data_IF_679860416658
#
_entry.id   IF_679860416658
#
_cell.length_a   1.000
_cell.length_b   1.000
_cell.length_c   1.000
_cell.angle_alpha   90.00
_cell.angle_beta   90.00
_cell.angle_gamma   90.00
#
_symmetry.space_group_name_H-M   'P 1'
#
loop_
_entity.id
_entity.type
_entity.pdbx_description
1 polymer ?
#
# COMPACT_ATOMS: atom_id res chain seq x y z
N UNK A 1 -5.32 3.99 -23.52
CA UNK A 1 -6.15 4.81 -24.49
C UNK A 1 -7.12 4.26 -22.79
N UNK A 2 -7.06 3.27 -21.87
CA UNK A 2 -7.32 3.04 -20.33
C UNK A 2 -6.97 3.71 -19.75
N UNK A 3 -5.35 4.34 -19.82
CA UNK A 3 -4.89 5.28 -18.53
C UNK A 3 -5.62 6.65 -19.13
N UNK A 4 -6.05 7.20 -20.21
CA UNK A 4 -6.36 8.16 -20.72
C UNK A 4 -7.98 8.03 -20.34
N UNK A 5 -8.65 7.12 -20.46
CA UNK A 5 -10.06 6.97 -19.59
C UNK A 5 -10.26 7.26 -18.28
N UNK A 6 -9.06 6.32 -17.51
CA UNK A 6 -8.89 6.44 -16.06
C UNK A 6 -8.35 7.96 -15.52
N UNK A 7 -7.90 9.03 -16.24
CA UNK A 7 -7.33 10.34 -16.17
C UNK A 7 -8.87 11.37 -16.16
N UNK A 8 -10.19 10.77 -16.84
CA UNK A 8 -11.18 11.63 -16.67
C UNK A 8 -12.26 11.22 -15.63
N UNK A 9 -11.76 10.62 -14.53
CA UNK A 9 -12.43 10.20 -13.51
C UNK A 9 -12.19 10.52 -12.21
N UNK A 10 -12.38 9.81 -11.22
CA UNK A 10 -11.73 9.73 -10.07
C UNK A 10 -10.11 9.30 -9.62
N UNK A 11 -9.39 9.05 -10.66
CA UNK A 11 -7.81 9.10 -11.04
C UNK A 11 -7.09 9.73 -11.71
N UNK A 12 -8.17 10.86 -11.86
CA UNK A 12 -7.45 12.13 -12.75
C UNK A 12 -6.18 12.60 -11.67
N UNK A 13 -5.08 12.36 -12.12
CA UNK A 13 -3.64 12.78 -11.16
C UNK A 13 -2.74 13.24 -12.71
N UNK A 14 -1.51 13.54 -12.08
CA UNK A 14 -0.59 13.92 -13.23
C UNK A 14 -0.04 12.87 -13.65
N UNK A 15 0.15 12.02 -12.15
CA UNK A 15 0.92 10.18 -12.73
C UNK A 15 -0.19 9.64 -13.56
N UNK A 16 -1.12 9.90 -13.45
CA UNK A 16 -2.28 8.81 -14.40
C UNK A 16 -2.13 9.48 -15.96
N UNK A 17 -2.35 10.66 -16.17
CA UNK A 17 -1.99 11.49 -17.61
C UNK A 17 -0.43 11.14 -17.87
N UNK A 18 0.44 11.07 -17.46
CA UNK A 18 1.93 11.36 -17.80
C UNK A 18 2.11 9.71 -18.32
N UNK A 19 1.51 8.86 -17.65
CA UNK A 19 1.22 6.99 -17.96
C UNK A 19 0.90 7.50 -18.94
N UNK A 20 -0.29 7.54 -19.55
CA UNK A 20 -1.09 7.51 -20.61
C UNK A 20 -0.39 7.80 -21.95
N UNK A 21 0.77 8.89 -21.63
CA UNK A 21 1.72 9.67 -22.74
C UNK A 21 2.84 8.62 -23.06
N UNK A 22 3.40 8.22 -22.11
CA UNK A 22 4.68 7.00 -22.42
C UNK A 22 3.94 5.73 -22.40
N UNK A 23 2.98 5.57 -22.63
CA UNK A 23 2.41 4.04 -23.23
C UNK A 23 1.90 4.88 -24.94
N UNK A 24 1.90 5.89 -25.06
CA UNK A 24 1.48 5.91 -26.39
C UNK A 24 2.79 6.49 -27.29
N UNK A 25 3.85 6.85 -26.41
CA UNK A 25 5.04 6.79 -27.30
C UNK A 25 5.90 6.23 -27.83
N UNK A 26 6.31 6.06 -28.85
CA UNK A 26 7.29 5.11 -30.29
C UNK A 26 8.17 5.74 -30.24
N UNK A 27 9.41 4.78 -29.71
CA UNK A 27 11.20 5.27 -30.28
C UNK A 27 11.10 5.39 -31.35
N UNK A 28 11.54 6.65 -31.91
CA UNK A 28 11.75 6.70 -32.91
C UNK A 28 13.05 6.34 -34.27
N UNK A 29 14.23 5.36 -33.03
CA UNK A 29 15.21 5.00 -33.72
C UNK A 29 14.34 3.24 -34.22
N UNK A 30 13.54 2.28 -33.72
CA UNK A 30 13.35 1.25 -33.39
C UNK A 30 11.71 1.41 -33.96
N UNK A 31 11.23 2.36 -33.85
CA UNK A 31 9.89 2.06 -34.41
C UNK A 31 8.91 1.56 -33.41
N UNK A 32 9.47 0.66 -31.91
CA UNK A 32 8.51 0.10 -31.04
C UNK A 32 8.08 0.93 -30.01
N UNK A 33 7.05 0.52 -29.06
CA UNK A 33 6.49 1.32 -28.19
C UNK A 33 7.48 1.06 -27.44
N UNK A 34 7.75 3.22 -26.74
CA UNK A 34 9.32 3.03 -26.00
C UNK A 34 9.48 2.64 -25.10
N UNK A 35 8.22 1.86 -24.24
CA UNK A 35 8.52 1.43 -22.58
C UNK A 35 9.02 0.00 -23.29
N UNK A 36 9.16 -0.87 -24.39
CA UNK A 36 9.60 -1.76 -24.59
C UNK A 36 11.12 -2.37 -24.74
N UNK A 37 11.29 -0.92 -25.00
CA UNK A 37 13.02 -0.64 -25.28
C UNK A 37 13.78 0.24 -24.11
N UNK A 38 12.82 0.48 -23.17
CA UNK A 38 13.55 1.24 -21.57
C UNK A 38 14.06 -0.10 -20.98
N UNK A 39 15.25 -0.21 -20.11
CA UNK A 39 15.56 -1.12 -19.04
C UNK A 39 14.71 -1.01 -18.04
N UNK A 40 14.17 -2.53 -17.58
CA UNK A 40 13.61 -2.35 -16.28
C UNK A 40 13.94 -2.61 -15.11
N UNK A 41 15.23 -1.63 -14.83
CA UNK A 41 15.98 -1.11 -13.47
C UNK A 41 15.76 0.41 -13.04
N UNK A 42 14.61 0.45 -12.18
CA UNK A 42 14.59 1.84 -11.27
C UNK A 42 15.45 2.30 -10.53
N UNK A 43 16.10 3.38 -10.75
CA UNK A 43 17.05 4.17 -9.50
C UNK A 43 16.12 4.57 -8.66
N UNK A 44 16.51 4.92 -7.09
CA UNK A 44 16.42 5.85 -6.19
C UNK A 44 17.30 6.87 -5.78
N UNK A 45 16.77 8.20 -5.40
CA UNK A 45 17.34 9.16 -4.77
C UNK A 45 17.87 9.05 -3.18
N UNK A 46 16.67 7.98 -2.88
CA UNK A 46 17.37 7.73 -1.24
C UNK A 46 15.56 8.73 -0.35
N UNK A 47 14.84 9.30 -1.16
CA UNK A 47 13.75 9.88 -0.19
C UNK A 47 12.73 8.73 0.23
N UNK A 48 12.00 8.02 -0.29
CA UNK A 48 11.46 6.59 -0.37
C UNK A 48 12.24 5.48 0.85
N UNK A 49 13.22 6.01 0.81
CA UNK A 49 13.87 4.90 1.66
C UNK A 49 14.23 5.61 2.89
N UNK A 50 13.98 7.20 2.76
CA UNK A 50 13.87 7.63 4.16
C UNK A 50 12.35 7.46 4.46
N UNK A 51 11.55 7.34 4.13
CA UNK A 51 10.19 7.74 4.55
C UNK A 51 9.88 6.04 5.54
N UNK A 52 10.28 5.10 4.66
CA UNK A 52 10.10 3.45 5.04
C UNK A 52 10.95 3.22 6.52
N UNK A 53 12.23 4.10 6.70
CA UNK A 53 12.91 4.15 8.01
C UNK A 53 12.29 5.01 9.16
N UNK A 54 12.22 5.93 8.61
CA UNK A 54 11.15 6.63 9.47
C UNK A 54 10.00 6.07 10.18
N UNK A 55 9.10 5.48 8.97
CA UNK A 55 7.89 4.66 9.56
C UNK A 55 8.08 3.38 10.50
N UNK A 56 9.40 2.61 10.58
CA UNK A 56 9.87 1.95 11.55
C UNK A 56 10.06 2.76 12.81
N UNK A 57 11.01 3.68 12.60
CA UNK A 57 11.43 4.26 13.92
C UNK A 57 10.14 4.57 14.81
N UNK A 58 9.03 4.91 14.10
CA UNK A 58 7.85 5.70 14.48
C UNK A 58 6.72 4.09 15.02
N UNK A 59 7.43 3.30 14.22
CA UNK A 59 6.16 1.85 14.55
C UNK A 59 5.23 2.26 13.72
N UNK A 60 4.93 3.04 13.05
CA UNK A 60 3.94 2.98 11.56
C UNK A 60 4.03 2.63 10.58
N UNK A 61 3.25 1.28 9.79
CA UNK A 61 2.84 0.51 9.08
C UNK A 61 2.81 1.15 7.60
N UNK A 62 3.86 1.34 6.80
CA UNK A 62 3.72 1.98 5.62
C UNK A 62 3.76 1.07 4.47
N UNK A 63 3.11 0.05 4.45
CA UNK A 63 3.51 -1.52 3.86
C UNK A 63 3.18 -0.72 2.20
N UNK A 64 2.38 -0.18 1.82
CA UNK A 64 2.44 0.20 0.89
C UNK A 64 3.70 0.80 -0.04
N UNK A 65 4.28 1.79 0.41
CA UNK A 65 5.43 2.77 0.65
C UNK A 65 6.58 1.69 0.69
N UNK A 66 6.91 1.01 1.65
CA UNK A 66 7.45 -0.03 1.49
C UNK A 66 8.17 -0.86 0.41
N UNK A 67 6.74 -1.59 0.10
CA UNK A 67 6.87 -2.40 -1.35
C UNK A 67 7.37 -1.73 -2.41
N UNK A 68 6.83 -0.60 -2.60
CA UNK A 68 7.00 0.43 -3.98
C UNK A 68 8.57 0.30 -3.64
N UNK A 69 9.17 1.17 -2.60
CA UNK A 69 11.02 0.99 -2.54
C UNK A 69 11.80 -0.38 -2.81
N UNK A 70 11.12 -1.41 -2.17
CA UNK A 70 11.48 -2.76 -2.84
C UNK A 70 11.36 -2.93 -4.01
N UNK A 71 10.10 -2.97 -5.01
CA UNK A 71 10.03 -3.40 -5.81
C UNK A 71 10.95 -2.48 -6.91
N UNK A 72 11.24 -1.36 -6.28
CA UNK A 72 12.78 -0.50 -7.18
C UNK A 72 13.81 -1.56 -7.13
N UNK A 73 14.57 -1.52 -5.98
CA UNK A 73 15.49 -2.29 -5.07
C UNK A 73 15.62 -3.93 -5.73
N UNK A 74 14.20 -4.21 -5.91
CA UNK A 74 14.57 -5.86 -7.11
C UNK A 74 14.91 -5.75 -8.22
N UNK A 75 13.93 -4.62 -9.19
CA UNK A 75 14.55 -4.28 -10.44
C UNK A 75 15.55 -3.97 -10.51
N UNK A 76 16.46 -3.50 -9.96
CA UNK A 76 17.89 -2.77 -10.15
C UNK A 76 18.68 -4.50 -9.59
N UNK A 77 18.56 -5.48 -8.91
CA UNK A 77 19.33 -6.43 -9.08
C UNK A 77 19.05 -7.44 -10.21
N UNK A 78 19.36 -7.02 -11.59
CA UNK A 78 19.28 -7.80 -12.41
C UNK A 78 19.95 -8.97 -12.64
N UNK A 79 20.97 -9.10 -12.02
CA UNK A 79 21.88 -10.48 -12.30
C UNK A 79 21.08 -11.60 -11.34
N UNK A 80 20.74 -10.93 -10.59
CA UNK A 80 20.20 -11.75 -9.46
C UNK A 80 18.53 -12.51 -9.90
N UNK A 81 17.45 -11.24 -10.95
CA UNK A 81 16.73 -11.94 -11.05
C UNK A 81 16.84 -12.57 -12.83
N UNK A 82 17.88 -12.59 -13.30
CA UNK A 82 18.52 -13.20 -14.56
C UNK A 82 18.79 -14.97 -14.00
N UNK A 83 19.31 -14.97 -12.95
CA UNK A 83 19.77 -16.19 -12.70
C UNK A 83 18.32 -17.00 -11.78
N UNK A 84 17.38 -16.27 -11.25
CA UNK A 84 16.11 -16.76 -10.92
C UNK A 84 15.07 -17.04 -11.79
N UNK A 85 15.44 -16.76 -13.28
CA UNK A 85 14.16 -17.20 -14.48
C UNK A 85 13.80 -18.27 -14.49
N UNK A 86 14.77 -19.49 -14.46
CA UNK A 86 14.46 -20.76 -14.40
C UNK A 86 13.22 -21.29 -13.72
N UNK A 87 12.71 -20.50 -12.23
CA UNK A 87 12.25 -20.92 -11.53
C UNK A 87 10.65 -21.11 -12.19
N UNK A 88 9.71 -22.52 -11.32
CA UNK A 88 8.87 -22.59 -11.70
C UNK A 88 7.40 -21.32 -11.51
N UNK A 89 6.46 -21.51 -12.43
CA UNK A 89 5.21 -20.48 -11.98
C UNK A 89 4.25 -21.40 -12.59
N UNK A 90 3.08 -20.55 -12.93
CA UNK A 90 2.05 -20.35 -13.44
C UNK A 90 2.04 -20.50 -14.74
N UNK A 91 1.20 -21.22 -15.76
CA UNK A 91 1.47 -20.44 -17.29
C UNK A 91 0.21 -19.20 -17.34
N UNK A 92 0.98 -18.52 -17.71
CA UNK A 92 -0.15 -17.31 -17.95
C UNK A 92 -0.91 -17.58 -19.02
N UNK A 93 -2.29 -16.95 -19.51
CA UNK A 93 -3.48 -17.50 -20.42
C UNK A 93 -3.85 -16.30 -20.57
N UNK A 94 -3.92 -15.83 -22.06
CA UNK A 94 -4.33 -14.24 -22.27
C UNK A 94 -5.89 -14.36 -22.35
N UNK A 95 -6.43 -13.15 -21.82
CA UNK A 95 -7.74 -12.75 -21.80
C UNK A 95 -8.03 -12.27 -23.38
N UNK A 96 -9.39 -12.50 -23.54
CA UNK A 96 -10.03 -12.62 -24.86
C UNK A 96 -10.32 -10.66 -24.67
N UNK A 97 -10.16 -9.82 -25.57
CA UNK A 97 -10.42 -8.78 -25.60
C UNK A 97 -11.46 -7.94 -24.71
N UNK A 98 -12.84 -8.25 -25.20
CA UNK A 98 -13.66 -7.91 -24.15
C UNK A 98 -13.62 -7.95 -22.33
N UNK A 99 -13.05 -9.33 -22.28
CA UNK A 99 -12.60 -9.86 -20.68
C UNK A 99 -11.41 -9.13 -20.57
N UNK A 100 -10.44 -8.55 -21.35
CA UNK A 100 -9.17 -7.63 -20.73
C UNK A 100 -9.80 -6.30 -20.49
N UNK A 101 -10.70 -5.88 -21.62
CA UNK A 101 -11.17 -4.07 -20.70
C UNK A 101 -12.38 -4.64 -19.57
N UNK A 102 -12.98 -5.66 -19.48
CA UNK A 102 -13.57 -5.70 -18.04
C UNK A 102 -13.06 -5.96 -16.91
N UNK A 103 -11.73 -6.40 -17.46
CA UNK A 103 -10.85 -6.79 -16.21
C UNK A 103 -9.87 -5.63 -16.07
N UNK A 104 -9.77 -4.70 -16.85
CA UNK A 104 -9.25 -3.06 -16.72
C UNK A 104 -10.11 -2.04 -16.05
N UNK A 105 -11.33 -2.32 -15.79
CA UNK A 105 -12.04 -1.43 -15.09
C UNK A 105 -11.83 -2.38 -13.70
N UNK A 106 -11.97 -3.62 -13.63
CA UNK A 106 -11.59 -4.06 -12.00
C UNK A 106 -10.26 -3.71 -11.57
N UNK A 107 -9.21 -3.13 -12.34
CA UNK A 107 -7.68 -2.69 -11.93
C UNK A 107 -7.98 -1.26 -11.78
N UNK A 108 -8.84 -0.95 -12.34
CA UNK A 108 -8.95 0.77 -11.54
C UNK A 108 -9.20 0.98 -10.21
N UNK A 109 -10.72 -0.02 -10.14
CA UNK A 109 -10.94 -0.25 -8.70
C UNK A 109 -9.73 -0.74 -7.39
N UNK A 110 -8.81 -1.38 -7.93
CA UNK A 110 -7.75 -2.06 -7.22
C UNK A 110 -6.90 -0.97 -6.98
N UNK A 111 -6.48 -0.21 -8.12
CA UNK A 111 -5.43 0.76 -7.94
C UNK A 111 -6.42 1.88 -7.13
N UNK A 112 -7.86 2.24 -7.33
CA UNK A 112 -8.10 3.43 -6.48
C UNK A 112 -8.22 2.78 -4.63
N UNK A 113 -8.28 1.84 -4.94
CA UNK A 113 -7.92 1.22 -3.17
C UNK A 113 -6.89 1.58 -2.40
N UNK A 114 -5.69 0.81 -3.57
CA UNK A 114 -4.49 0.53 -3.25
C UNK A 114 -4.38 2.04 -2.97
N UNK A 115 -4.57 2.93 -3.65
CA UNK A 115 -4.04 4.64 -3.19
C UNK A 115 -4.68 5.06 -2.06
N UNK A 116 -6.11 4.60 -1.51
CA UNK A 116 -6.95 5.33 -0.50
C UNK A 116 -5.56 4.97 0.30
N UNK A 117 -5.55 3.60 0.53
CA UNK A 117 -4.80 2.82 2.00
C UNK A 117 -3.44 3.60 1.75
N UNK A 118 -2.75 3.59 0.55
CA UNK A 118 -1.18 4.38 0.61
C UNK A 118 -1.14 5.61 1.40
N UNK A 119 -2.20 6.67 0.92
CA UNK A 119 -2.32 8.04 1.40
C UNK A 119 -2.91 7.66 3.05
N UNK A 120 -3.89 6.85 3.36
CA UNK A 120 -3.60 6.54 4.53
C UNK A 120 -2.75 6.47 5.54
N UNK A 121 -1.73 5.33 5.01
CA UNK A 121 -0.66 5.04 5.73
C UNK A 121 0.04 6.35 6.14
N UNK A 122 0.31 7.01 4.97
CA UNK A 122 1.09 8.37 4.81
C UNK A 122 0.83 9.57 5.90
N UNK A 123 -0.67 9.77 5.69
CA UNK A 123 -1.02 10.71 7.01
C UNK A 123 -0.98 10.27 8.20
N UNK A 124 -1.11 9.38 8.40
CA UNK A 124 -0.43 7.75 9.72
C UNK A 124 0.51 8.64 10.20
N UNK A 125 1.65 8.35 9.21
CA UNK A 125 3.32 8.71 9.53
C UNK A 125 3.10 9.91 10.12
N UNK A 126 3.12 10.86 9.10
CA UNK A 126 2.66 12.51 9.58
C UNK A 126 2.22 12.19 10.90
N UNK A 127 0.87 12.34 11.36
CA UNK A 127 0.24 12.54 12.64
C UNK A 127 1.19 11.84 13.48
N UNK A 128 1.77 10.91 13.37
CA UNK A 128 2.79 10.31 14.46
C UNK A 128 3.92 10.98 14.50
N UNK A 129 4.89 10.99 13.69
CA UNK A 129 5.58 12.29 13.35
C UNK A 129 5.84 13.83 13.65
N UNK A 130 4.85 13.84 13.61
CA UNK A 130 3.54 15.54 14.40
C UNK A 130 3.84 15.36 16.18
N UNK A 131 2.80 13.94 16.48
CA UNK A 131 2.91 13.76 17.95
C UNK A 131 4.49 13.73 18.42
N UNK A 132 5.30 12.64 17.88
CA UNK A 132 6.70 12.51 18.48
C UNK A 132 7.76 13.58 18.63
N UNK A 133 7.52 14.67 17.43
CA UNK A 133 8.24 15.84 17.53
C UNK A 133 7.55 17.40 18.07
N UNK A 134 6.45 16.78 18.15
CA UNK A 134 6.31 18.41 18.85
C UNK A 134 5.94 19.53 17.56
N UNK A 135 5.61 19.66 16.28
CA UNK A 135 5.25 20.08 15.17
C UNK A 135 4.01 20.47 14.88
N UNK A 136 2.78 19.91 15.48
CA UNK A 136 1.31 20.51 15.47
C UNK A 136 1.10 20.25 13.99
N UNK A 137 1.59 19.37 13.29
CA UNK A 137 1.28 19.47 12.02
C UNK A 137 -0.29 19.51 11.28
N UNK A 138 -0.84 20.41 10.96
CA UNK A 138 -2.25 20.36 9.79
C UNK A 138 -2.13 19.36 8.86
N UNK A 139 -2.93 18.45 8.82
CA UNK A 139 -2.99 17.42 7.67
C UNK A 139 -3.99 17.66 6.67
N UNK A 140 -4.65 18.78 6.96
CA UNK A 140 -5.82 19.61 6.05
C UNK A 140 -4.56 20.70 5.36
N UNK A 141 -3.68 20.91 5.69
CA UNK A 141 -3.00 21.93 5.38
C UNK A 141 -2.12 21.60 4.38
N UNK A 142 -1.54 20.16 4.83
CA UNK A 142 -0.42 19.60 4.22
C UNK A 142 -1.23 18.67 2.56
N UNK A 143 -2.71 18.48 3.19
CA UNK A 143 -3.14 18.05 1.84
C UNK A 143 -3.16 19.04 0.62
N UNK A 144 -3.87 20.37 1.39
CA UNK A 144 -3.78 21.44 0.57
C UNK A 144 -2.35 21.94 -0.32
N UNK A 145 -1.39 21.73 0.19
CA UNK A 145 -0.24 21.91 -0.67
C UNK A 145 0.46 21.22 -1.46
N UNK A 146 -0.15 19.62 -1.53
CA UNK A 146 0.14 18.54 -2.84
C UNK A 146 -0.49 19.26 -4.22
N UNK A 147 -1.99 19.98 -3.68
CA UNK A 147 -3.16 20.03 -4.73
C UNK A 147 -2.64 20.67 -6.25
N UNK A 148 -0.90 21.51 -6.15
CA UNK A 148 -0.72 21.91 -7.16
C UNK A 148 0.82 22.11 -6.73
N UNK A 149 1.28 22.05 -8.31
CA UNK A 149 3.08 22.13 -8.58
C UNK A 149 3.86 20.94 -8.11
N UNK A 150 3.41 19.88 -7.11
CA UNK A 150 4.16 18.63 -6.70
C UNK A 150 3.70 17.35 -7.62
N UNK A 151 4.45 16.25 -7.87
CA UNK A 151 4.41 15.73 -8.64
C UNK A 151 3.29 14.56 -8.25
N UNK A 152 2.76 14.31 -6.64
CA UNK A 152 1.44 13.63 -6.72
C UNK A 152 0.04 14.25 -6.51
N UNK A 153 0.42 15.68 -7.34
CA UNK A 153 -1.18 16.36 -7.75
C UNK A 153 -2.43 15.52 -8.45
N UNK A 154 -3.35 15.79 -7.79
CA UNK A 154 -4.32 14.93 -7.98
C UNK A 154 -5.57 15.47 -7.52
N UNK A 155 -7.08 15.59 -8.42
CA UNK A 155 -8.17 15.98 -7.79
C UNK A 155 -8.40 14.95 -6.09
N UNK A 156 -8.26 13.93 -6.27
CA UNK A 156 -7.96 13.14 -5.11
C UNK A 156 -7.79 13.84 -3.57
N UNK A 157 -6.81 14.90 -3.72
CA UNK A 157 -5.93 15.71 -2.60
C UNK A 157 -7.05 16.57 -2.14
N UNK A 158 -8.18 17.15 -2.93
CA UNK A 158 -9.55 18.06 -2.81
C UNK A 158 -10.36 17.45 -1.61
N UNK A 159 -10.57 15.88 -2.10
CA UNK A 159 -11.20 15.38 -0.91
C UNK A 159 -10.93 14.86 0.30
N UNK A 160 -8.92 14.71 0.53
CA UNK A 160 -8.55 14.21 1.57
C UNK A 160 -8.33 15.54 2.39
N UNK A 161 -8.20 16.93 1.75
CA UNK A 161 -8.44 17.88 2.17
C UNK A 161 -10.07 17.97 2.87
N UNK A 162 -10.92 18.27 2.02
CA UNK A 162 -12.03 18.33 2.61
C UNK A 162 -12.64 17.44 4.02
N UNK A 163 -12.32 16.17 3.91
CA UNK A 163 -12.64 15.32 5.04
C UNK A 163 -11.53 15.59 6.39
N UNK A 164 -10.18 16.24 6.34
CA UNK A 164 -9.76 16.56 7.27
C UNK A 164 -10.62 18.19 7.99
N UNK A 165 -10.76 18.92 7.27
CA UNK A 165 -11.51 19.90 7.09
C UNK A 165 -12.83 20.12 8.08
N UNK A 166 -13.59 18.98 7.40
CA UNK A 166 -14.78 18.20 8.30
C UNK A 166 -14.66 18.02 9.65
N UNK A 167 -13.37 16.90 9.79
CA UNK A 167 -12.98 16.32 11.10
C UNK A 167 -11.44 16.88 11.30
N UNK A 168 -10.63 17.39 11.95
CA UNK A 168 -9.10 17.98 12.05
C UNK A 168 -8.71 16.41 13.02
N UNK A 169 -9.66 15.67 13.62
CA UNK A 169 -9.16 14.83 14.37
C UNK A 169 -9.61 13.36 13.67
N UNK A 170 -9.53 13.40 12.40
CA UNK A 170 -9.82 12.54 11.72
C UNK A 170 -8.67 11.34 11.53
N UNK A 171 -8.76 10.07 12.53
CA UNK A 171 -7.77 9.23 13.10
C UNK A 171 -7.20 8.56 11.87
N UNK A 172 -8.17 8.47 10.90
CA UNK A 172 -7.89 7.71 9.39
C UNK A 172 -8.80 8.19 8.35
N UNK A 173 -8.40 8.40 7.06
CA UNK A 173 -8.62 8.69 5.40
C UNK A 173 -10.03 7.37 5.49
N UNK A 174 -9.80 6.34 6.38
CA UNK A 174 -10.71 4.72 6.10
C UNK A 174 -11.96 5.25 7.08
N UNK A 175 -11.66 6.06 8.37
CA UNK A 175 -12.49 6.58 8.99
C UNK A 175 -13.78 7.61 8.28
N UNK A 176 -13.30 7.81 7.58
CA UNK A 176 -13.90 9.00 6.67
C UNK A 176 -15.63 8.28 5.71
N UNK A 177 -16.72 8.59 6.04
CA UNK A 177 -17.84 8.17 5.37
C UNK A 177 -17.70 7.62 3.74
N UNK A 178 -17.01 8.77 3.56
CA UNK A 178 -17.24 9.07 1.80
C UNK A 178 -15.84 8.19 1.55
N UNK A 179 -15.00 8.40 1.88
CA UNK A 179 -13.81 6.80 1.60
C UNK A 179 -14.32 5.64 1.96
N UNK A 180 -14.76 5.58 3.32
CA UNK A 180 -15.22 4.37 3.62
C UNK A 180 -16.55 3.57 2.51
N UNK A 181 -17.00 4.40 2.32
CA UNK A 181 -18.32 3.58 1.13
C UNK A 181 -17.43 3.51 -0.20
N UNK A 182 -16.40 4.13 -0.73
CA UNK A 182 -15.82 3.89 -2.33
C UNK A 182 -14.82 2.87 -1.93
N UNK A 183 -14.29 2.48 -0.76
CA UNK A 183 -13.14 1.33 -0.46
C UNK A 183 -14.57 0.17 -0.44
N UNK A 184 -15.32 0.25 0.12
CA UNK A 184 -16.69 -0.74 0.11
C UNK A 184 -17.10 -1.18 -1.43
N UNK A 185 -17.29 -0.47 -2.15
CA UNK A 185 -17.49 -0.37 -3.41
C UNK A 185 -16.31 -1.14 -4.14
N UNK A 186 -15.16 -0.82 -3.90
CA UNK A 186 -13.92 -1.37 -4.93
C UNK A 186 -13.38 -2.45 -4.12
N UNK A 187 -13.67 -2.97 -3.18
CA UNK A 187 -13.02 -4.43 -2.21
C UNK A 187 -13.01 -5.55 -3.38
N UNK A 188 -14.60 -5.67 -3.85
CA UNK A 188 -14.42 -6.81 -4.43
C UNK A 188 -13.62 -7.20 -5.71
N UNK A 189 -13.45 -6.20 -6.42
CA UNK A 189 -12.90 -5.61 -7.37
C UNK A 189 -11.32 -5.84 -7.24
N UNK A 190 -10.91 -5.38 -6.57
CA UNK A 190 -10.08 -5.64 -6.01
C UNK A 190 -9.18 -6.58 -5.43
N UNK A 191 -9.91 -7.43 -4.95
CA UNK A 191 -9.58 -8.95 -4.57
C UNK A 191 -9.81 -9.87 -6.00
N UNK A 192 -10.64 -9.97 -6.71
CA UNK A 192 -10.56 -10.44 -7.99
C UNK A 192 -9.26 -9.86 -8.98
N UNK A 193 -8.91 -8.93 -8.94
CA UNK A 193 -7.66 -8.33 -9.74
C UNK A 193 -6.05 -9.06 -9.19
N UNK A 194 -6.34 -9.65 -7.61
CA UNK A 194 -5.25 -9.97 -6.47
C UNK A 194 -5.46 -11.57 -6.80
N UNK A 195 -6.66 -12.34 -7.09
CA UNK A 195 -6.86 -13.54 -6.90
C UNK A 195 -6.32 -13.78 -8.79
N UNK A 196 -6.68 -12.72 -9.90
CA UNK A 196 -6.23 -13.22 -10.95
C UNK A 196 -4.86 -12.97 -11.10
N UNK A 197 -4.64 -12.11 -10.14
CA UNK A 197 -2.36 -11.89 -10.57
C UNK A 197 -1.85 -13.15 -10.03
N UNK A 198 -2.43 -13.48 -8.72
CA UNK A 198 -2.12 -14.30 -7.86
C UNK A 198 -1.59 -16.24 -8.93
N UNK A 199 -3.02 -16.20 -9.50
CA UNK A 199 -3.20 -17.27 -10.44
C UNK A 199 -2.03 -17.28 -11.94
N UNK A 200 -1.94 -15.97 -12.43
CA UNK A 200 -1.49 -15.96 -13.83
C UNK A 200 0.10 -15.85 -13.42
N UNK A 201 0.47 -15.70 -12.04
CA UNK A 201 1.75 -15.38 -11.64
C UNK A 201 2.19 -13.90 -11.70
N UNK A 202 1.84 -12.66 -11.79
CA UNK A 202 2.14 -11.48 -12.22
C UNK A 202 2.30 -10.91 -10.77
N UNK A 203 3.00 -10.41 -11.03
CA UNK A 203 3.82 -9.67 -9.50
C UNK A 203 3.04 -8.26 -9.40
N UNK A 204 2.10 -8.44 -8.06
CA UNK A 204 1.52 -7.30 -7.62
C UNK A 204 1.81 -6.49 -5.75
N UNK A 205 2.61 -6.46 -5.60
CA UNK A 205 3.10 -6.29 -4.00
C UNK A 205 2.24 -4.88 -3.86
N UNK A 206 2.70 -3.87 -4.36
CA UNK A 206 1.64 -2.46 -4.26
C UNK A 206 0.28 -2.83 -3.78
N UNK A 207 -0.62 -3.79 -4.43
CA UNK A 207 -1.91 -4.05 -4.40
C UNK A 207 -1.86 -5.29 -3.31
N UNK A 208 -1.23 -6.26 -2.95
CA UNK A 208 -1.52 -6.96 -2.23
C UNK A 208 -1.16 -6.42 -0.69
N UNK A 209 -0.22 -5.66 -0.13
CA UNK A 209 0.43 -5.08 0.74
C UNK A 209 -0.40 -3.80 1.50
N UNK A 210 -1.43 -3.04 0.09
CA UNK A 210 -2.70 -2.81 0.54
C UNK A 210 -3.78 -3.20 1.19
N UNK A 211 -4.28 -4.26 0.64
CA UNK A 211 -5.31 -5.47 1.12
C UNK A 211 -4.89 -5.72 2.07
N UNK A 212 -3.85 -6.49 2.46
CA UNK A 212 -3.41 -6.83 3.58
C UNK A 212 -3.27 -5.82 5.01
N UNK A 213 -2.76 -4.68 4.73
CA UNK A 213 -3.56 -3.22 5.80
C UNK A 213 -5.03 -2.97 5.71
N UNK A 214 -5.84 -3.05 4.91
CA UNK A 214 -7.03 -2.93 4.49
C UNK A 214 -8.03 -3.81 5.40
N UNK A 215 -7.66 -5.37 5.67
CA UNK A 215 -8.37 -6.66 5.94
C UNK A 215 -7.44 -6.83 7.38
N UNK A 216 -6.38 -6.14 8.06
CA UNK A 216 -5.89 -6.21 9.24
C UNK A 216 -6.46 -4.85 9.84
N UNK A 217 -6.96 -3.95 9.72
CA UNK A 217 -7.43 -3.03 10.24
C UNK A 217 -8.70 -2.90 10.52
N UNK A 218 -9.29 -3.67 10.02
CA UNK A 218 -10.88 -3.80 10.47
C UNK A 218 -11.16 -4.97 10.95
N UNK A 219 -10.15 -6.29 11.45
CA UNK A 219 -10.41 -7.14 11.62
C UNK A 219 -10.26 -6.93 12.73
N UNK A 220 -11.23 -7.83 14.06
CA UNK A 220 -12.02 -7.43 15.49
C UNK A 220 -10.85 -8.00 16.55
N UNK A 221 -9.98 -9.48 16.06
CA UNK A 221 -8.71 -9.54 16.63
C UNK A 221 -7.93 -10.13 15.45
N UNK A 222 -6.29 -10.21 15.74
CA UNK A 222 -5.31 -10.15 14.61
C UNK A 222 -4.86 -11.42 15.31
N UNK A 223 -3.73 -12.46 14.29
CA UNK A 223 -3.23 -13.30 14.75
C UNK A 223 -1.89 -13.03 15.94
N UNK A 224 -1.67 -11.80 16.30
CA UNK A 224 -1.02 -11.19 17.16
C UNK A 224 -0.49 -12.20 18.64
N UNK A 225 -2.12 -12.45 19.06
CA UNK A 225 -1.75 -13.12 20.27
C UNK A 225 -0.91 -14.23 20.87
N UNK A 226 -0.47 -15.19 19.34
CA UNK A 226 -0.13 -16.35 19.12
C UNK A 226 1.76 -15.55 19.21
N UNK A 227 1.57 -14.64 18.35
CA UNK A 227 2.99 -14.16 18.61
C UNK A 227 3.70 -13.57 19.99
N UNK A 228 2.57 -13.62 20.93
CA UNK A 228 2.90 -12.83 22.13
C UNK A 228 3.01 -13.61 22.94
N UNK A 229 2.02 -15.03 23.07
CA UNK A 229 2.61 -16.77 23.60
C UNK A 229 3.78 -17.07 23.05
N UNK A 230 4.33 -16.86 21.31
CA UNK A 230 5.38 -17.38 21.42
C UNK A 230 6.60 -16.40 22.06
N UNK A 231 6.86 -15.35 21.87
CA UNK A 231 7.62 -14.04 22.70
C UNK A 231 7.72 -15.16 24.23
N UNK A 232 6.35 -14.98 25.10
CA UNK A 232 6.24 -15.13 26.19
C UNK A 232 6.91 -16.46 26.00
N UNK A 233 7.04 -17.33 25.33
CA UNK A 233 7.36 -19.15 25.68
C UNK A 233 8.96 -18.77 25.90
N UNK A 234 9.70 -18.32 24.57
CA UNK A 234 11.27 -18.31 24.26
C UNK A 234 11.84 -17.44 24.86
N UNK A 235 11.33 -16.25 25.50
CA UNK A 235 11.91 -15.08 26.09
C UNK A 235 11.14 -14.11 27.37
N UNK A 236 10.12 -14.69 27.68
CA UNK A 236 9.82 -14.75 29.19
C UNK A 236 9.13 -12.90 29.01
N UNK A 237 8.72 -12.83 28.00
CA UNK A 237 8.80 -10.97 27.28
C UNK A 237 7.29 -10.94 27.79
N UNK A 238 6.25 -11.83 28.58
CA UNK A 238 4.90 -11.39 28.78
C UNK A 238 4.14 -11.22 28.10
N UNK A 239 2.69 -11.32 28.09
CA UNK A 239 1.70 -10.78 27.84
C UNK A 239 0.57 -9.84 28.70
N UNK A 240 -0.71 -9.38 27.91
CA UNK A 240 -1.63 -9.00 28.20
C UNK A 240 -2.33 -9.75 28.14
N UNK A 241 -4.28 -9.78 28.74
CA UNK A 241 -5.10 -10.60 28.55
C UNK A 241 -6.25 -9.59 27.52
N UNK A 242 -7.27 -10.23 27.47
CA UNK A 242 -8.57 -9.60 26.91
C UNK A 242 -9.59 -9.69 28.19
N UNK A 243 -9.66 -10.29 29.11
CA UNK A 243 -10.32 -10.26 30.48
C UNK A 243 -10.18 -9.72 31.55
N UNK A 244 -8.35 -9.62 31.41
CA UNK A 244 -8.24 -8.79 32.76
C UNK A 244 -7.11 -7.90 32.41
N UNK A 245 -6.67 -6.73 33.32
CA UNK A 245 -6.00 -5.97 33.05
C UNK A 245 -4.47 -6.64 34.18
N UNK A 246 -3.44 -6.18 33.51
CA UNK A 246 -2.30 -6.59 34.22
C UNK A 246 -1.17 -7.51 32.88
N UNK A 247 0.20 -7.82 33.28
CA UNK A 247 1.32 -8.18 32.28
C UNK A 247 1.47 -9.61 33.09
N UNK A 248 1.59 -10.69 32.40
CA UNK A 248 1.41 -12.22 32.58
C UNK A 248 2.79 -12.80 32.20
N UNK A 249 3.09 -13.38 32.60
CA UNK A 249 4.21 -14.95 32.18
C UNK A 249 3.53 -16.27 32.08
N UNK A 250 3.66 -17.47 31.61
CA UNK A 250 3.31 -18.50 32.02
C UNK A 250 4.78 -19.33 31.93
N UNK A 251 4.94 -20.05 33.26
CA UNK A 251 5.98 -20.89 33.34
C UNK A 251 5.93 -21.99 32.49
N UNK A 252 6.12 -21.92 30.98
CA UNK A 252 6.18 -22.97 29.84
C UNK A 252 7.33 -23.68 29.91
N UNK A 253 8.38 -23.71 31.03
CA UNK A 253 8.94 -24.84 31.18
C UNK A 253 9.36 -25.48 32.26
N UNK A 254 7.95 -25.13 33.23
CA UNK A 254 7.88 -25.43 33.93
C UNK A 254 6.56 -26.24 34.09
N UNK A 255 5.44 -26.02 35.66
CA UNK A 255 4.13 -26.47 35.32
C UNK A 255 3.04 -25.92 34.26
N UNK A 256 3.17 -24.64 33.71
CA UNK A 256 2.63 -23.67 32.66
C UNK A 256 1.49 -23.00 33.97
N UNK A 257 2.01 -22.70 34.55
CA UNK A 257 0.76 -21.90 35.87
C UNK A 257 1.24 -20.63 34.70
N UNK A 258 0.41 -19.47 35.21
CA UNK A 258 0.59 -18.22 35.18
C UNK A 258 0.62 -16.95 35.64
N UNK A 259 1.84 -16.61 36.16
CA UNK A 259 2.11 -15.82 37.15
C UNK A 259 1.89 -13.78 36.75
N UNK A 260 1.64 -12.97 37.83
CA UNK A 260 1.96 -11.68 36.78
C UNK A 260 3.02 -10.97 37.18
N UNK A 261 3.36 -10.06 36.64
CA UNK A 261 5.26 -9.54 35.63
C UNK A 261 4.92 -8.19 36.85
#
# INVERSE_FOLDING_TARGET
DIFRTWNTGRLDSYLIEITAEVLSHVDAETGKPFVDVVVDQAEQKGTGRWTVQIALDLGVPVSGIAEAVFARSLSGHAALREASRGLAGPKASALGESEAAAFADRVEQALYASKIVSYTQGFHEIAAGSQEYGWDIDLGAVSAIWRGGCIIRAAFLDRIRAAYDARPDLPSLLSDETFAREIAAAQDDWREVLVAATRQGVPTPGFAAALAYYDALRAERLPAALTQGQRDFFGAHTYRRTDRDGAFHTLWGGDRSEVTA
#
